data_IF_898666857435
#
_entry.id   IF_898666857435
#
_cell.length_a   1.000
_cell.length_b   1.000
_cell.length_c   1.000
_cell.angle_alpha   90.00
_cell.angle_beta   90.00
_cell.angle_gamma   90.00
#
_symmetry.space_group_name_H-M   'P 1'
#
loop_
_entity.id
_entity.type
_entity.pdbx_description
1 polymer ?
#
# COMPACT_ATOMS: atom_id res chain seq x y z
N UNK A 1 3.84 7.85 14.17
CA UNK A 1 4.16 6.73 15.09
C UNK A 1 5.54 6.45 15.33
N UNK A 2 5.98 5.91 16.26
CA UNK A 2 7.01 5.76 16.76
C UNK A 2 7.35 3.91 16.97
N UNK A 3 8.65 3.60 16.12
CA UNK A 3 8.88 2.42 16.49
C UNK A 3 10.42 2.43 17.34
N UNK A 4 10.50 1.12 17.87
CA UNK A 4 11.85 1.24 18.56
C UNK A 4 12.97 1.05 17.21
N UNK A 5 14.00 1.13 18.16
CA UNK A 5 15.25 1.08 17.04
C UNK A 5 15.11 0.19 15.69
N UNK A 6 15.01 -1.36 16.87
CA UNK A 6 15.01 -2.65 16.00
C UNK A 6 13.82 -3.01 15.56
N UNK A 7 12.92 -2.41 15.49
CA UNK A 7 11.99 -2.71 14.57
C UNK A 7 11.65 -1.82 13.06
N UNK A 8 12.85 -0.82 13.33
CA UNK A 8 13.14 0.04 11.99
C UNK A 8 12.65 -0.97 10.77
N UNK A 9 12.74 -0.50 9.52
CA UNK A 9 12.65 -1.02 8.29
C UNK A 9 14.13 -1.40 8.20
N UNK A 10 14.81 -0.48 8.06
CA UNK A 10 16.51 -0.33 8.39
C UNK A 10 17.35 -1.85 9.07
N UNK A 11 16.56 -1.96 10.43
CA UNK A 11 17.13 -3.21 11.00
C UNK A 11 16.91 -4.13 10.81
N UNK A 12 15.49 -4.53 10.56
CA UNK A 12 14.62 -5.58 9.94
C UNK A 12 15.55 -6.03 8.91
N UNK A 13 15.99 -5.34 7.91
CA UNK A 13 16.30 -5.08 6.68
C UNK A 13 18.09 -5.55 6.45
N UNK A 14 18.61 -5.44 8.12
CA UNK A 14 19.97 -5.62 7.70
C UNK A 14 19.79 -7.41 8.59
N UNK A 15 18.62 -7.50 9.51
CA UNK A 15 18.56 -8.70 9.79
C UNK A 15 18.52 -9.74 8.99
N UNK A 16 17.33 -9.56 8.18
CA UNK A 16 17.11 -10.25 6.65
C UNK A 16 18.83 -10.67 6.26
N UNK A 17 19.38 -9.24 5.96
CA UNK A 17 20.57 -9.44 4.85
C UNK A 17 21.73 -10.67 5.45
N UNK A 18 21.70 -10.41 6.95
CA UNK A 18 22.39 -11.12 8.15
C UNK A 18 22.03 -12.51 8.47
N UNK A 19 21.15 -13.11 7.52
CA UNK A 19 20.29 -14.47 7.98
C UNK A 19 20.13 -14.46 9.72
N UNK A 20 19.54 -13.35 10.10
CA UNK A 20 19.20 -13.42 11.38
C UNK A 20 17.43 -12.85 11.45
N UNK A 21 16.77 -12.71 10.09
CA UNK A 21 15.65 -12.11 10.54
C UNK A 21 14.45 -12.96 11.16
N UNK A 22 13.68 -12.44 12.24
CA UNK A 22 13.08 -12.74 12.58
C UNK A 22 11.62 -12.58 12.58
N UNK A 23 10.40 -12.97 11.66
CA UNK A 23 9.08 -12.31 11.80
C UNK A 23 8.43 -12.19 12.90
N UNK A 24 8.85 -12.79 14.17
CA UNK A 24 8.05 -12.29 14.73
C UNK A 24 8.53 -10.93 15.60
N UNK A 25 9.71 -10.26 15.49
CA UNK A 25 9.76 -8.77 15.32
C UNK A 25 9.17 -8.06 13.81
N UNK A 26 9.07 -9.00 13.21
CA UNK A 26 8.62 -7.90 11.91
C UNK A 26 6.84 -7.62 12.81
N UNK A 27 6.37 -8.82 12.81
CA UNK A 27 4.51 -9.08 13.55
C UNK A 27 5.06 -7.85 14.64
N UNK A 28 5.73 -7.85 15.66
CA UNK A 28 5.61 -6.64 16.83
C UNK A 28 5.94 -5.48 16.23
N UNK A 29 6.25 -5.30 15.28
CA UNK A 29 6.17 -3.86 14.71
C UNK A 29 5.25 -3.09 13.67
N UNK A 30 4.69 -4.10 13.50
CA UNK A 30 3.06 -4.40 12.84
C UNK A 30 2.29 -3.91 13.48
N UNK A 31 2.37 -4.59 14.53
CA UNK A 31 1.66 -4.22 16.14
C UNK A 31 1.21 -2.96 16.43
N UNK A 32 2.99 -2.52 17.01
CA UNK A 32 3.11 -1.11 17.09
C UNK A 32 2.59 -0.10 16.16
N UNK A 33 2.70 -0.25 15.28
CA UNK A 33 1.92 1.05 14.06
C UNK A 33 0.71 0.98 14.41
N UNK A 34 -0.24 -0.24 14.25
CA UNK A 34 -1.25 -0.50 14.46
C UNK A 34 -2.14 -0.01 15.78
N UNK A 35 -1.40 0.13 17.18
CA UNK A 35 -1.63 0.32 18.24
C UNK A 35 -1.40 2.16 18.28
N UNK A 36 -0.43 2.45 17.34
CA UNK A 36 0.39 4.15 17.97
C UNK A 36 -0.79 5.20 17.19
N UNK A 37 -1.92 4.85 16.41
CA UNK A 37 -3.34 5.41 16.42
C UNK A 37 -4.24 4.73 16.02
N UNK A 38 -5.54 5.13 16.19
CA UNK A 38 -6.81 4.93 15.72
C UNK A 38 -6.87 4.59 14.43
N UNK A 39 -6.30 5.22 13.61
CA UNK A 39 -6.27 5.75 12.27
C UNK A 39 -5.89 4.47 11.62
N UNK A 40 -4.69 3.42 12.72
CA UNK A 40 -3.86 2.48 12.22
C UNK A 40 -4.29 1.02 12.53
N UNK A 41 -5.45 0.90 13.42
CA UNK A 41 -6.11 -0.51 13.93
C UNK A 41 -6.73 -0.87 13.02
N UNK A 42 -6.41 -2.43 12.82
CA UNK A 42 -6.23 -3.20 11.61
C UNK A 42 -5.55 -3.08 10.42
N UNK A 43 -4.59 -2.26 10.43
CA UNK A 43 -4.25 -1.88 9.06
C UNK A 43 -3.55 -2.89 8.23
N UNK A 44 -2.74 -4.22 9.21
CA UNK A 44 -2.17 -5.07 8.91
C UNK A 44 -2.65 -6.36 8.93
N UNK A 45 -4.63 -5.79 9.32
CA UNK A 45 -5.28 -7.56 9.75
C UNK A 45 -5.17 -8.63 8.91
N UNK A 46 -4.83 -8.33 7.33
CA UNK A 46 -5.37 -9.09 6.13
C UNK A 46 -3.51 -9.82 6.32
N UNK A 47 -2.28 -9.26 6.80
CA UNK A 47 -1.39 -9.95 6.75
C UNK A 47 -0.63 -10.64 7.35
N UNK A 48 -0.71 -12.19 7.21
CA UNK A 48 -0.07 -13.73 7.84
C UNK A 48 1.01 -13.70 7.52
N UNK A 49 1.88 -13.67 8.69
CA UNK A 49 3.40 -13.59 8.32
C UNK A 49 3.39 -15.87 9.00
N UNK A 50 2.24 -15.96 9.18
CA UNK A 50 2.23 -17.41 9.78
C UNK A 50 2.04 -18.46 8.54
N UNK A 51 1.37 -17.99 7.36
CA UNK A 51 0.69 -18.81 6.23
C UNK A 51 1.42 -19.53 5.84
N UNK A 52 0.80 -20.90 5.50
CA UNK A 52 1.61 -22.02 4.46
C UNK A 52 1.92 -21.47 3.46
N UNK A 53 1.21 -20.45 2.99
CA UNK A 53 1.78 -20.20 1.79
C UNK A 53 2.87 -19.67 1.58
N UNK A 54 3.37 -18.94 2.47
CA UNK A 54 5.03 -18.82 2.40
C UNK A 54 6.02 -19.77 2.73
N UNK A 55 5.35 -21.27 3.07
CA UNK A 55 6.30 -22.30 3.28
C UNK A 55 6.13 -22.67 3.96
N UNK A 56 6.32 -24.85 3.96
CA UNK A 56 6.12 -25.59 5.48
C UNK A 56 6.90 -25.07 6.38
N UNK A 57 6.73 -24.71 7.61
CA UNK A 57 7.83 -24.44 9.12
C UNK A 57 8.66 -23.39 8.73
N UNK A 58 8.36 -23.04 10.23
CA UNK A 58 9.22 -21.77 10.74
C UNK A 58 10.29 -21.33 9.66
N UNK A 59 11.03 -21.77 9.62
CA UNK A 59 12.51 -21.53 9.22
C UNK A 59 12.28 -21.51 7.35
N UNK A 60 11.59 -21.79 6.36
CA UNK A 60 10.96 -21.80 5.80
C UNK A 60 10.09 -20.62 4.81
N UNK A 61 9.30 -20.38 6.00
CA UNK A 61 8.66 -18.88 6.04
C UNK A 61 8.95 -17.63 6.69
N UNK A 62 10.36 -17.39 7.23
CA UNK A 62 11.08 -16.65 7.48
C UNK A 62 11.97 -16.66 5.95
N UNK A 63 12.23 -17.50 6.06
CA UNK A 63 13.12 -17.06 4.65
C UNK A 63 12.79 -16.90 3.36
N UNK A 64 11.34 -16.98 3.22
CA UNK A 64 10.52 -16.45 1.84
C UNK A 64 10.41 -14.82 2.25
N UNK A 65 9.87 -14.59 3.60
CA UNK A 65 9.85 -12.95 3.94
C UNK A 65 11.08 -12.55 3.81
N UNK A 66 12.37 -12.83 4.54
CA UNK A 66 13.14 -12.23 4.46
C UNK A 66 13.95 -11.82 2.88
N UNK A 67 13.42 -12.44 1.87
CA UNK A 67 13.97 -12.68 0.21
C UNK A 67 12.81 -11.69 0.09
N UNK A 68 11.78 -11.33 0.16
CA UNK A 68 11.02 -10.53 0.00
C UNK A 68 11.36 -8.95 0.45
N UNK A 69 11.90 -9.15 1.78
CA UNK A 69 12.47 -7.44 2.18
C UNK A 69 13.71 -6.81 1.09
N UNK A 70 14.69 -8.53 1.02
CA UNK A 70 15.97 -8.09 0.30
C UNK A 70 15.74 -7.91 -0.89
N UNK A 71 14.85 -8.13 -1.51
CA UNK A 71 14.33 -7.72 -3.26
C UNK A 71 13.73 -6.00 -3.20
N UNK A 72 13.29 -5.96 -2.26
CA UNK A 72 12.25 -4.71 -1.74
C UNK A 72 13.88 -3.26 -1.78
N UNK A 73 14.36 -3.64 -1.19
CA UNK A 73 16.06 -2.63 -0.92
C UNK A 73 16.21 -2.28 -2.15
N UNK A 74 16.14 -3.21 -3.10
CA UNK A 74 16.58 -2.76 -4.66
C UNK A 74 15.84 -1.62 -5.42
N UNK A 75 14.67 -0.93 -4.94
CA UNK A 75 13.98 -0.26 -5.04
C UNK A 75 13.47 0.93 -4.17
N UNK A 76 14.19 1.84 -4.69
CA UNK A 76 13.85 3.65 -4.19
C UNK A 76 12.58 4.10 -4.11
N UNK A 77 12.80 3.27 -2.71
CA UNK A 77 10.94 3.71 -2.56
C UNK A 77 10.82 4.73 -2.27
N UNK A 78 11.65 5.54 -1.40
CA UNK A 78 11.99 6.69 -0.52
C UNK A 78 12.08 7.82 -1.41
N UNK A 79 12.51 8.37 -2.41
CA UNK A 79 12.78 8.99 -3.50
C UNK A 79 11.71 8.96 -4.65
N UNK A 80 10.91 8.10 -4.96
CA UNK A 80 10.13 7.85 -5.74
C UNK A 80 8.81 8.69 -5.69
N UNK A 81 8.87 9.37 -6.97
CA UNK A 81 7.58 10.33 -7.31
C UNK A 81 6.36 9.95 -7.88
N UNK A 82 5.47 10.27 -7.44
CA UNK A 82 4.11 9.96 -7.57
C UNK A 82 3.59 8.67 -6.85
N UNK A 83 2.62 8.23 -6.87
CA UNK A 83 1.97 6.78 -6.79
C UNK A 83 2.26 6.09 -7.39
N UNK A 84 3.92 5.45 -6.48
CA UNK A 84 4.54 4.45 -6.64
C UNK A 84 3.77 2.88 -5.82
N UNK A 85 2.87 2.67 -4.83
CA UNK A 85 2.83 1.90 -4.27
C UNK A 85 1.52 1.66 -4.99
N UNK A 86 0.54 2.49 -5.29
CA UNK A 86 -0.59 2.23 -6.09
C UNK A 86 -0.38 1.80 -7.53
N UNK A 87 0.29 2.26 -8.27
CA UNK A 87 1.01 1.47 -9.72
C UNK A 87 1.65 0.44 -9.38
N UNK A 88 2.56 -0.15 -8.51
CA UNK A 88 3.52 -1.48 -7.79
C UNK A 88 2.03 -2.38 -8.15
N UNK A 89 1.51 -1.93 -7.05
CA UNK A 89 0.02 -3.14 -6.99
C UNK A 89 -1.11 -3.17 -7.84
N UNK A 90 -1.38 -2.44 -8.99
CA UNK A 90 -1.89 -2.63 -9.64
C UNK A 90 -1.24 -3.33 -11.08
N UNK A 91 -0.02 -3.44 -10.73
CA UNK A 91 0.96 -4.13 -12.01
C UNK A 91 1.22 -5.47 -11.06
N UNK A 92 0.77 -5.97 -10.30
CA UNK A 92 0.83 -7.04 -9.11
C UNK A 92 -0.65 -7.92 -9.60
N UNK A 93 -1.32 -7.25 -9.20
CA UNK A 93 -2.58 -7.51 -9.37
C UNK A 93 -3.09 -8.02 -11.24
N UNK A 94 -2.43 -6.89 -12.08
CA UNK A 94 -2.74 -7.38 -13.32
C UNK A 94 -1.42 -8.50 -13.62
N UNK A 95 -0.35 -9.30 -12.82
CA UNK A 95 0.09 -10.43 -13.40
C UNK A 95 -0.66 -11.70 -12.64
N UNK A 96 -1.17 -11.65 -11.58
CA UNK A 96 -2.17 -12.29 -10.66
C UNK A 96 -3.52 -12.42 -11.41
N UNK A 97 -3.93 -11.66 -12.12
CA UNK A 97 -5.29 -11.91 -12.54
C UNK A 97 -4.79 -12.52 -13.78
N UNK A 98 -3.96 -12.24 -14.96
CA UNK A 98 -3.66 -13.02 -15.81
C UNK A 98 -3.12 -14.70 -15.24
N UNK A 99 -2.38 -15.06 -14.50
CA UNK A 99 -2.30 -15.94 -13.78
C UNK A 99 -3.74 -17.00 -13.09
N UNK A 100 -4.45 -16.12 -12.71
CA UNK A 100 -5.69 -16.70 -12.15
C UNK A 100 -7.02 -17.20 -12.68
N UNK A 101 -7.24 -16.63 -13.70
CA UNK A 101 -8.26 -16.47 -15.01
C UNK A 101 -9.46 -15.45 -14.02
N UNK A 102 -8.91 -14.94 -12.92
CA UNK A 102 -10.42 -14.00 -12.96
C UNK A 102 -10.12 -12.56 -13.37
N UNK A 103 -11.11 -11.84 -13.27
CA UNK A 103 -11.08 -10.71 -14.02
C UNK A 103 -10.37 -9.27 -13.30
N UNK A 104 -8.98 -9.09 -13.87
CA UNK A 104 -8.81 -7.66 -13.37
C UNK A 104 -9.34 -6.29 -12.88
N UNK A 105 -9.65 -6.42 -13.13
CA UNK A 105 -10.87 -5.51 -13.53
C UNK A 105 -11.88 -4.85 -12.38
N UNK A 106 -11.89 -6.30 -11.49
CA UNK A 106 -12.50 -5.88 -10.21
C UNK A 106 -12.08 -5.17 -8.90
N UNK A 107 -10.59 -4.57 -8.66
CA UNK A 107 -10.14 -4.10 -8.32
C UNK A 107 -9.15 -2.50 -8.32
N UNK A 108 -9.44 -2.04 -10.02
CA UNK A 108 -8.51 -1.05 -9.93
C UNK A 108 -9.06 -0.01 -11.30
N UNK A 109 -8.96 0.43 -11.46
CA UNK A 109 -9.17 1.70 -12.66
C UNK A 109 -7.53 1.54 -13.54
N UNK A 110 -7.87 1.13 -14.53
CA UNK A 110 -6.27 1.51 -15.29
C UNK A 110 -5.85 2.93 -15.34
N UNK A 111 -4.88 3.28 -15.46
CA UNK A 111 -4.10 4.43 -15.78
C UNK A 111 -4.74 5.73 -16.42
N UNK A 112 -4.77 5.39 -17.14
CA UNK A 112 -5.28 5.87 -18.95
C UNK A 112 -6.76 6.54 -18.42
N UNK A 113 -7.57 5.80 -18.42
CA UNK A 113 -8.88 6.37 -17.73
C UNK A 113 -8.98 6.98 -16.44
N UNK A 114 -8.29 6.38 -15.08
CA UNK A 114 -8.28 7.44 -14.16
C UNK A 114 -7.74 8.51 -14.38
N UNK A 115 -6.59 9.19 -15.26
CA UNK A 115 -6.43 10.19 -15.59
C UNK A 115 -7.02 11.25 -16.40
N UNK A 116 -8.12 10.55 -17.36
CA UNK A 116 -9.48 11.53 -17.89
C UNK A 116 -10.46 11.50 -16.70
N UNK A 117 -10.71 10.88 -16.35
CA UNK A 117 -11.63 10.88 -15.10
C UNK A 117 -11.18 12.20 -13.98
N UNK A 118 -10.15 12.05 -13.53
CA UNK A 118 -9.48 12.88 -12.80
C UNK A 118 -9.60 14.64 -13.07
N UNK A 119 -9.15 14.64 -14.59
CA UNK A 119 -9.18 15.52 -15.53
C UNK A 119 -10.00 16.58 -15.59
N UNK A 120 -11.40 15.54 -15.79
CA UNK A 120 -12.72 16.02 -16.23
C UNK A 120 -13.76 16.70 -14.44
N UNK A 121 -12.94 15.82 -13.51
CA UNK A 121 -13.62 16.27 -12.51
C UNK A 121 -12.84 17.23 -11.70
N UNK A 122 -11.80 17.60 -12.15
CA UNK A 122 -10.92 18.76 -11.76
C UNK A 122 -10.82 19.99 -12.30
N UNK A 123 -11.37 19.84 -13.78
CA UNK A 123 -11.50 21.06 -14.50
C UNK A 123 -12.73 22.24 -14.05
N UNK A 124 -11.74 23.39 -13.66
CA UNK A 124 -12.37 24.66 -13.15
C UNK A 124 -12.36 24.68 -11.65
N UNK A 125 -11.49 23.79 -10.96
CA UNK A 125 -11.24 23.93 -9.26
C UNK A 125 -10.04 23.31 -9.32
N UNK A 126 -8.84 23.98 -9.93
CA UNK A 126 -7.78 23.72 -9.86
C UNK A 126 -7.08 24.07 -8.79
N UNK A 127 -7.82 25.67 -8.72
CA UNK A 127 -7.37 26.92 -8.19
C UNK A 127 -7.75 26.43 -6.47
N UNK A 128 -8.42 25.47 -6.26
CA UNK A 128 -9.83 25.79 -5.14
C UNK A 128 -8.77 25.12 -3.81
N UNK A 129 -8.73 25.47 -3.04
CA UNK A 129 -8.52 25.09 -1.49
C UNK A 129 -9.61 24.47 -0.37
N UNK A 130 -9.00 23.41 0.02
CA UNK A 130 -9.96 22.28 0.78
C UNK A 130 -10.86 21.82 -0.09
N UNK A 131 -10.69 21.20 -1.03
CA UNK A 131 -11.20 20.46 -2.18
C UNK A 131 -11.84 19.21 -1.38
N UNK A 132 -12.97 18.22 -1.49
CA UNK A 132 -13.08 16.61 -1.42
C UNK A 132 -13.26 16.27 -2.15
N UNK A 133 -12.72 15.30 -2.10
CA UNK A 133 -12.75 14.56 -3.19
C UNK A 133 -13.47 12.73 -2.57
N UNK A 134 -14.65 12.31 -3.13
CA UNK A 134 -14.84 10.80 -2.65
C UNK A 134 -15.26 10.02 -3.82
N UNK A 135 -15.09 8.56 -3.14
CA UNK A 135 -15.50 7.45 -4.25
C UNK A 135 -15.54 6.53 -3.28
N UNK A 136 -16.85 6.03 -4.09
CA UNK A 136 -17.87 5.02 -3.02
C UNK A 136 -17.57 4.03 -3.04
N UNK A 137 -16.30 3.32 -4.20
CA UNK A 137 -15.58 2.44 -4.29
C UNK A 137 -14.61 2.43 -4.59
N UNK A 138 -13.50 2.57 -4.05
CA UNK A 138 -11.84 3.77 -3.99
C UNK A 138 -11.17 2.42 -4.43
N UNK A 139 -11.59 1.35 -4.20
CA UNK A 139 -10.52 0.17 -4.98
C UNK A 139 -8.91 0.33 -3.62
N UNK A 140 -7.75 0.32 -4.24
CA UNK A 140 -6.68 1.20 -3.97
C UNK A 140 -6.20 2.72 -3.43
N UNK A 141 -7.12 3.71 -3.94
CA UNK A 141 -7.29 4.61 -3.85
C UNK A 141 -6.60 5.32 -4.95
N UNK A 142 -6.47 4.94 -5.81
CA UNK A 142 -4.95 5.37 -6.88
C UNK A 142 -5.88 6.61 -7.73
N UNK A 143 -7.65 5.91 -7.51
CA UNK A 143 -8.41 6.88 -8.94
C UNK A 143 -7.95 8.36 -7.88
N UNK A 144 -8.99 8.36 -6.68
CA UNK A 144 -9.07 9.43 -5.92
C UNK A 144 -7.85 10.69 -5.96
N UNK A 145 -6.59 9.94 -5.59
CA UNK A 145 -5.59 10.23 -5.24
C UNK A 145 -4.97 11.01 -6.31
N UNK A 146 -4.70 10.59 -7.61
CA UNK A 146 -4.35 11.26 -8.75
C UNK A 146 -5.17 12.53 -9.07
N UNK A 147 -5.84 13.15 -8.22
CA UNK A 147 -6.66 14.43 -8.11
C UNK A 147 -5.63 15.24 -8.03
N UNK A 148 -4.85 14.74 -6.67
CA UNK A 148 -3.64 15.52 -6.82
C UNK A 148 -2.88 16.31 -7.82
N UNK A 149 -2.58 15.73 -8.61
CA UNK A 149 -1.82 15.92 -9.90
C UNK A 149 -2.23 17.12 -10.81
N UNK A 150 -4.09 17.64 -10.58
CA UNK A 150 -4.52 18.41 -11.18
C UNK A 150 -4.70 19.35 -10.20
N UNK A 151 -4.45 19.47 -8.99
CA UNK A 151 -4.56 21.01 -8.25
C UNK A 151 -3.14 21.79 -7.95
N UNK A 152 -3.47 22.76 -8.12
CA UNK A 152 -2.68 23.94 -7.21
C UNK A 152 -2.19 23.89 -6.02
N UNK A 153 -3.29 23.34 -4.90
CA UNK A 153 -3.02 23.28 -3.89
C UNK A 153 -3.41 21.68 -2.78
N UNK A 154 -2.40 20.79 -3.27
CA UNK A 154 -2.91 19.52 -3.24
C UNK A 154 -2.72 18.86 -1.93
N UNK A 155 -1.93 19.24 -0.84
CA UNK A 155 -2.11 19.23 0.52
C UNK A 155 -3.34 19.45 0.90
N UNK A 156 -4.49 20.44 0.81
CA UNK A 156 -5.25 21.17 1.16
C UNK A 156 -6.32 20.22 0.96
N UNK A 157 -6.05 18.95 -0.12
CA UNK A 157 -7.43 18.48 -0.51
C UNK A 157 -7.54 17.17 0.52
N UNK A 158 -9.28 16.95 1.03
CA UNK A 158 -9.44 15.79 1.82
C UNK A 158 -9.77 14.89 1.39
N UNK A 159 -9.84 13.24 0.83
CA UNK A 159 -10.32 12.26 0.29
C UNK A 159 -11.41 11.66 0.90
N UNK A 160 -12.36 10.59 0.56
CA UNK A 160 -12.85 10.30 1.42
C UNK A 160 -13.51 9.11 0.27
N UNK A 161 -13.71 7.88 1.30
CA UNK A 161 -13.58 6.58 -0.12
C UNK A 161 -14.49 5.52 0.74
N UNK A 162 -14.97 4.64 -0.06
CA UNK A 162 -15.62 3.35 0.62
C UNK A 162 -14.94 2.06 0.07
N UNK A 163 -14.91 1.22 0.59
CA UNK A 163 -14.22 0.01 -0.27
C UNK A 163 -15.12 -1.22 0.54
N UNK A 164 -15.55 -2.36 -0.18
CA UNK A 164 -15.75 -3.46 0.64
C UNK A 164 -14.97 -4.62 1.14
N UNK A 165 -13.64 -4.59 0.38
CA UNK A 165 -12.64 -5.57 0.35
C UNK A 165 -11.57 -5.01 1.63
N UNK A 166 -11.30 -5.64 2.37
CA UNK A 166 -11.00 -5.51 4.05
C UNK A 166 -9.30 -5.35 3.32
N UNK A 167 -8.45 -5.87 2.58
CA UNK A 167 -7.47 -6.19 2.46
C UNK A 167 -7.23 -4.72 1.30
N UNK A 168 -8.08 -4.59 0.51
CA UNK A 168 -7.84 -3.39 -0.67
C UNK A 168 -8.24 -1.74 0.08
N UNK A 169 -8.99 -1.84 0.51
CA UNK A 169 -9.23 -1.03 1.87
C UNK A 169 -7.94 -0.18 2.61
N UNK A 170 -7.65 -1.68 2.99
CA UNK A 170 -5.91 -1.30 4.13
C UNK A 170 -5.32 -0.76 3.60
N UNK A 171 -4.85 -1.20 1.97
CA UNK A 171 -3.97 -0.74 0.79
C UNK A 171 -3.92 1.10 0.83
N UNK A 172 -5.58 1.12 0.09
CA UNK A 172 -6.46 2.54 0.39
C UNK A 172 -5.32 3.20 1.57
N UNK A 173 -5.68 2.81 2.71
CA UNK A 173 -5.48 3.36 4.00
C UNK A 173 -3.90 4.06 4.00
N UNK A 174 -3.02 3.25 3.50
CA UNK A 174 -1.86 3.14 3.39
C UNK A 174 -0.98 4.12 2.58
N UNK A 175 -2.06 4.34 0.97
CA UNK A 175 -1.27 5.06 -0.02
C UNK A 175 -2.14 6.63 0.17
#
# INVERSE_FOLDING_TARGET
YTLEPDMTYVSILNDAKGNSFNREKLQAAFNRIQESDELFNGLFADVDLYSNRLGTGDQKQSATIAEVIKVLDGADLIHAKGDVLGNAYEYLIGQFASETGKKAGEFYTPHGPAQILCRIAMTGQENKRGLQVYDPCMGSGSLMLSCRNYSTEPDYIKYYGQELMPSTYNLARMN
#
